data_IF_625814955283
#
_entry.id   IF_625814955283
#
_cell.length_a   1.000
_cell.length_b   1.000
_cell.length_c   1.000
_cell.angle_alpha   90.00
_cell.angle_beta   90.00
_cell.angle_gamma   90.00
#
_symmetry.space_group_name_H-M   'P 1'
#
loop_
_entity.id
_entity.type
_entity.pdbx_description
1 polymer ?
#
# COMPACT_ATOMS: atom_id res chain seq x y z
N UNK A 1 49.25 47.68 8.81
CA UNK A 1 48.90 46.64 9.48
C UNK A 1 47.67 45.36 9.74
N UNK A 2 47.78 44.56 9.21
CA UNK A 2 47.07 43.41 8.95
C UNK A 2 46.62 42.92 10.37
N UNK A 3 45.12 42.08 10.61
CA UNK A 3 45.38 41.36 11.71
C UNK A 3 45.24 39.99 10.96
N UNK A 4 46.27 39.30 12.27
CA UNK A 4 46.47 37.63 11.86
C UNK A 4 44.89 37.28 12.37
N UNK A 5 44.86 35.96 11.09
CA UNK A 5 43.89 34.86 11.50
C UNK A 5 43.41 34.44 12.71
N UNK A 6 42.19 33.88 12.74
CA UNK A 6 42.11 33.43 14.15
C UNK A 6 42.98 31.67 14.21
N UNK A 7 43.43 31.42 15.11
CA UNK A 7 43.83 29.69 15.09
C UNK A 7 42.67 28.36 15.41
N UNK A 8 42.82 27.69 14.73
CA UNK A 8 42.09 26.77 14.63
C UNK A 8 41.71 26.54 15.47
N UNK A 9 40.44 26.49 16.40
CA UNK A 9 40.18 25.67 17.56
C UNK A 9 40.49 24.04 17.52
N UNK A 10 40.96 23.81 18.54
CA UNK A 10 41.25 22.31 18.83
C UNK A 10 39.94 21.27 19.10
N UNK A 11 39.37 20.64 18.69
CA UNK A 11 38.30 20.02 18.46
C UNK A 11 38.80 18.93 19.86
N UNK A 12 38.18 18.85 20.69
CA UNK A 12 38.27 18.03 21.97
C UNK A 12 38.09 16.39 21.55
N UNK A 13 38.73 15.66 21.99
CA UNK A 13 38.33 14.33 21.13
C UNK A 13 37.49 13.89 22.16
N UNK A 14 36.10 13.66 21.00
CA UNK A 14 34.99 13.11 21.58
C UNK A 14 35.24 12.15 22.55
N UNK A 15 35.23 11.97 23.58
CA UNK A 15 34.96 11.07 24.41
C UNK A 15 33.53 9.55 23.95
N UNK A 16 34.11 8.55 23.23
CA UNK A 16 33.43 7.86 22.91
C UNK A 16 33.58 6.96 23.75
N UNK A 17 32.99 6.45 25.01
CA UNK A 17 32.89 5.02 25.71
C UNK A 17 32.32 4.21 24.44
N UNK A 18 33.21 3.30 24.46
CA UNK A 18 32.51 1.90 24.08
C UNK A 18 31.26 1.65 24.56
N UNK A 19 30.05 1.80 23.67
CA UNK A 19 29.17 0.49 23.77
C UNK A 19 29.27 -0.30 23.88
N UNK A 20 28.68 -0.85 25.28
CA UNK A 20 29.00 -2.34 25.86
C UNK A 20 28.19 -3.31 24.49
N UNK A 21 28.86 -4.82 24.42
CA UNK A 21 28.29 -5.14 23.60
C UNK A 21 27.31 -5.82 23.82
N UNK A 22 26.22 -6.02 22.70
CA UNK A 22 24.52 -6.93 22.76
C UNK A 22 24.58 -7.92 23.37
N UNK A 23 24.19 -8.39 24.52
CA UNK A 23 24.21 -9.39 24.78
C UNK A 23 22.75 -9.52 25.61
N UNK A 24 21.65 -10.05 25.30
CA UNK A 24 20.46 -9.52 25.88
C UNK A 24 19.38 -10.55 25.29
N UNK A 25 18.98 -11.82 26.46
CA UNK A 25 18.53 -12.59 26.39
C UNK A 25 16.81 -12.40 26.75
N UNK A 26 15.93 -12.94 26.28
CA UNK A 26 14.30 -12.37 26.40
C UNK A 26 13.30 -13.80 26.29
N UNK A 27 12.56 -13.96 27.25
CA UNK A 27 12.23 -14.85 27.24
C UNK A 27 10.51 -14.51 26.36
N UNK A 28 10.57 -15.00 25.04
CA UNK A 28 9.51 -14.93 23.95
C UNK A 28 8.08 -15.62 24.01
N UNK A 29 6.87 -14.69 24.39
CA UNK A 29 5.85 -14.97 24.51
C UNK A 29 4.83 -15.02 22.96
N UNK A 30 4.73 -15.84 22.91
CA UNK A 30 3.55 -16.00 21.31
C UNK A 30 2.27 -15.03 21.69
N UNK A 31 1.95 -14.21 21.45
CA UNK A 31 0.57 -13.87 21.90
C UNK A 31 -0.22 -13.71 20.23
N UNK A 32 -1.21 -14.06 20.09
CA UNK A 32 -1.99 -14.24 19.14
C UNK A 32 -2.48 -13.23 18.55
N UNK A 33 -2.61 -11.87 19.35
CA UNK A 33 -2.94 -10.64 18.69
C UNK A 33 -1.61 -9.69 18.26
N UNK A 34 -0.27 -10.27 18.59
CA UNK A 34 0.77 -9.62 18.04
C UNK A 34 1.42 -10.47 16.45
N UNK A 35 0.76 -11.44 16.57
CA UNK A 35 0.64 -12.38 15.23
C UNK A 35 -0.57 -11.84 14.36
N UNK A 36 -1.24 -11.03 14.49
CA UNK A 36 -2.50 -10.65 13.70
C UNK A 36 -1.92 -9.33 13.20
N UNK A 37 -1.27 -8.16 14.14
CA UNK A 37 -0.83 -6.95 13.67
C UNK A 37 0.73 -7.15 12.85
N UNK A 38 1.62 -8.11 12.91
CA UNK A 38 2.55 -8.62 12.05
C UNK A 38 2.34 -8.81 10.75
N UNK A 39 1.24 -10.08 10.75
CA UNK A 39 0.34 -10.19 9.27
C UNK A 39 -0.08 -9.14 8.80
N UNK A 40 -0.50 -7.99 9.22
CA UNK A 40 -1.46 -7.01 8.79
C UNK A 40 0.02 -5.99 8.01
N UNK A 41 1.01 -5.71 8.92
CA UNK A 41 1.87 -4.62 8.57
C UNK A 41 3.35 -5.60 7.66
N UNK A 42 3.20 -6.86 7.19
CA UNK A 42 3.69 -7.77 6.39
C UNK A 42 2.60 -7.98 5.22
N UNK A 43 1.11 -7.25 5.18
CA UNK A 43 0.45 -7.76 3.56
C UNK A 43 0.71 -5.88 3.29
N UNK A 44 0.71 -5.13 4.15
CA UNK A 44 0.60 -3.84 3.70
C UNK A 44 2.24 -3.45 3.10
N UNK A 45 3.25 -4.23 3.29
CA UNK A 45 4.47 -3.98 2.79
C UNK A 45 4.66 -4.97 1.39
N UNK A 46 3.16 -5.58 1.49
CA UNK A 46 3.27 -6.42 0.16
C UNK A 46 2.66 -5.77 -1.29
N UNK A 47 2.38 -6.06 -2.05
CA UNK A 47 1.71 -5.24 -3.22
C UNK A 47 -0.03 -6.00 -2.77
N UNK A 48 -0.37 -6.34 -1.56
CA UNK A 48 -1.55 -6.60 -1.25
C UNK A 48 -2.29 -5.84 -0.20
N UNK A 49 -1.61 -4.41 0.06
CA UNK A 49 -2.36 -3.49 0.63
C UNK A 49 -3.62 -3.13 0.99
N UNK A 50 -4.59 -3.31 1.96
CA UNK A 50 -5.80 -2.49 1.91
C UNK A 50 -5.80 -1.52 1.32
N UNK A 51 -5.28 -0.40 1.78
CA UNK A 51 -5.82 0.66 0.89
C UNK A 51 -5.79 1.07 -0.47
N UNK A 52 -4.65 0.47 -1.20
CA UNK A 52 -4.96 0.39 -2.50
C UNK A 52 -6.21 -0.62 -3.11
N UNK A 53 -6.25 -2.01 -2.93
CA UNK A 53 -7.64 -2.89 -2.71
C UNK A 53 -8.80 -1.89 -2.30
N UNK A 54 -8.54 -0.99 -1.70
CA UNK A 54 -9.89 -0.39 -1.51
C UNK A 54 -10.06 0.97 -2.38
N UNK A 55 -8.99 1.99 -2.85
CA UNK A 55 -9.09 2.39 -4.20
C UNK A 55 -9.29 2.23 -5.31
N UNK A 56 -8.83 1.02 -5.43
CA UNK A 56 -9.20 0.19 -6.76
C UNK A 56 -10.82 0.06 -7.16
N UNK A 57 -11.26 -1.02 -5.81
CA UNK A 57 -12.76 -0.97 -5.60
C UNK A 57 -13.45 0.03 -5.93
N UNK A 58 -13.57 1.01 -5.02
CA UNK A 58 -14.22 2.61 -4.93
C UNK A 58 -14.30 3.42 -5.91
N UNK A 59 -13.05 3.45 -6.17
CA UNK A 59 -12.84 3.90 -7.59
C UNK A 59 -13.06 3.78 -8.85
N UNK A 60 -13.27 2.62 -9.36
CA UNK A 60 -13.90 1.59 -9.75
C UNK A 60 -15.33 1.45 -10.06
N UNK A 61 -16.07 1.39 -8.67
CA UNK A 61 -17.27 1.88 -8.75
C UNK A 61 -17.67 3.16 -9.26
N UNK A 62 -17.05 4.03 -8.69
CA UNK A 62 -17.03 5.04 -9.01
C UNK A 62 -17.08 5.78 -10.29
N UNK A 63 -16.00 5.43 -11.23
CA UNK A 63 -15.72 5.27 -12.77
C UNK A 63 -16.81 4.42 -13.51
N UNK A 64 -17.22 3.73 -13.09
CA UNK A 64 -18.26 2.19 -13.42
C UNK A 64 -19.54 3.34 -13.24
N UNK A 65 -19.89 3.86 -12.65
CA UNK A 65 -21.29 4.79 -12.27
C UNK A 65 -21.56 5.91 -13.28
N UNK A 66 -20.67 6.80 -12.81
CA UNK A 66 -20.32 8.02 -13.89
C UNK A 66 -20.37 7.79 -15.68
N UNK A 67 -19.95 6.49 -16.19
CA UNK A 67 -19.60 6.22 -17.53
C UNK A 67 -20.23 5.01 -17.82
N UNK A 68 -21.97 4.82 -17.48
CA UNK A 68 -21.85 3.13 -17.66
C UNK A 68 -22.03 2.74 -19.29
N UNK A 69 -22.08 3.90 -19.68
CA UNK A 69 -21.99 3.06 -21.53
C UNK A 69 -20.56 3.93 -22.52
N UNK A 70 -19.47 4.08 -21.47
CA UNK A 70 -18.31 4.10 -22.47
C UNK A 70 -17.35 3.53 -21.63
N UNK A 71 -16.28 3.03 -22.89
CA UNK A 71 -15.41 2.09 -22.60
C UNK A 71 -14.55 2.52 -21.33
N UNK A 72 -14.70 3.99 -20.95
CA UNK A 72 -14.24 4.34 -19.86
C UNK A 72 -14.67 3.36 -18.39
N UNK A 73 -16.35 3.15 -18.63
CA UNK A 73 -16.32 2.60 -17.45
C UNK A 73 -16.31 0.92 -17.50
N UNK A 74 -16.05 0.73 -18.42
CA UNK A 74 -15.65 -0.61 -18.47
C UNK A 74 -14.16 -0.98 -17.86
N UNK A 75 -13.39 0.07 -17.78
CA UNK A 75 -11.96 -0.12 -17.10
C UNK A 75 -12.26 0.59 -15.50
N UNK A 76 -13.34 1.16 -15.36
CA UNK A 76 -13.78 1.05 -13.82
C UNK A 76 -14.11 -0.78 -13.21
N UNK A 77 -14.95 -1.10 -13.90
CA UNK A 77 -15.31 -2.46 -14.10
C UNK A 77 -14.39 -3.39 -13.86
N UNK A 78 -13.24 -3.47 -14.48
CA UNK A 78 -12.25 -3.71 -14.54
C UNK A 78 -11.33 -3.85 -13.39
N UNK A 79 -11.03 -2.79 -12.77
CA UNK A 79 -10.64 -1.91 -11.61
C UNK A 79 -11.35 -2.75 -9.92
N UNK A 80 -12.67 -2.87 -9.94
CA UNK A 80 -13.07 -3.28 -9.36
C UNK A 80 -13.20 -4.93 -8.73
N UNK A 81 -12.81 -5.07 -9.96
CA UNK A 81 -12.77 -6.62 -9.94
C UNK A 81 -11.33 -6.67 -9.30
N UNK A 82 -10.49 -6.48 -9.66
CA UNK A 82 -8.86 -6.00 -9.57
C UNK A 82 -9.02 -6.04 -8.27
N UNK A 83 -9.62 -4.83 -7.61
CA UNK A 83 -9.74 -4.74 -6.03
C UNK A 83 -10.25 -5.87 -5.06
N UNK A 84 -11.18 -6.08 -5.42
CA UNK A 84 -12.31 -7.47 -5.12
C UNK A 84 -11.15 -8.29 -4.98
N UNK A 85 -10.43 -8.97 -6.09
CA UNK A 85 -9.25 -9.96 -6.16
C UNK A 85 -8.26 -9.85 -5.11
N UNK A 86 -7.80 -8.47 -4.91
CA UNK A 86 -6.74 -8.74 -3.91
C UNK A 86 -7.30 -8.30 -2.82
N UNK A 87 -8.43 -7.96 -2.37
CA UNK A 87 -8.96 -7.91 -1.31
C UNK A 87 -9.22 -9.80 -0.53
N UNK A 88 -9.70 -10.07 -1.31
CA UNK A 88 -10.03 -12.16 -1.37
C UNK A 88 -8.63 -12.41 -0.94
N UNK A 89 -7.47 -12.32 -1.76
CA UNK A 89 -6.15 -12.62 -1.79
C UNK A 89 -5.87 -12.21 -0.46
N UNK A 90 -5.57 -11.29 0.23
CA UNK A 90 -5.29 -10.38 1.23
C UNK A 90 -5.99 -11.56 2.51
N UNK A 91 -7.25 -11.32 2.56
CA UNK A 91 -7.92 -12.20 3.40
C UNK A 91 -7.38 -13.98 3.33
N UNK A 92 -7.29 -14.47 2.49
CA UNK A 92 -6.64 -16.05 2.40
C UNK A 92 -5.47 -16.13 2.60
N UNK A 93 -4.62 -14.97 2.90
CA UNK A 93 -3.23 -14.81 3.07
C UNK A 93 -3.37 -14.32 4.43
N UNK A 94 -3.77 -14.09 5.09
CA UNK A 94 -4.16 -13.48 6.27
C UNK A 94 -4.45 -14.92 7.11
N UNK A 95 -5.47 -15.77 6.43
CA UNK A 95 -6.49 -17.27 6.96
C UNK A 95 -4.78 -17.94 7.04
N UNK A 96 -3.92 -18.25 6.18
CA UNK A 96 -2.66 -19.07 5.60
C UNK A 96 -1.98 -18.57 6.75
N UNK A 97 -1.95 -17.60 7.07
CA UNK A 97 -0.56 -17.17 8.19
C UNK A 97 -1.33 -17.85 9.33
N UNK A 98 -2.51 -17.63 9.78
CA UNK A 98 -2.84 -18.19 11.21
C UNK A 98 -2.60 -19.43 11.09
N UNK A 99 -3.32 -20.43 10.24
CA UNK A 99 -3.49 -21.71 10.38
C UNK A 99 -1.73 -22.28 9.95
N UNK A 100 -0.87 -21.44 10.31
CA UNK A 100 1.09 -21.89 9.80
C UNK A 100 1.24 -22.05 10.89
N UNK A 101 0.87 -21.49 12.30
CA UNK A 101 0.97 -21.32 13.67
C UNK A 101 1.20 -21.87 14.70
N UNK A 102 -0.09 -23.02 13.91
CA UNK A 102 -0.63 -23.86 14.88
C UNK A 102 -1.79 -23.68 15.83
N UNK A 103 -2.63 -24.44 16.57
CA UNK A 103 -3.88 -23.96 17.40
C UNK A 103 -2.88 -23.15 18.89
N UNK A 104 -3.39 -22.43 19.35
CA UNK A 104 -3.00 -21.21 20.20
C UNK A 104 -2.21 -21.90 21.46
N UNK A 105 -2.75 -23.57 21.65
CA UNK A 105 -2.39 -24.60 22.83
C UNK A 105 -0.60 -24.85 22.83
N UNK A 106 -0.05 -24.81 21.39
CA UNK A 106 1.51 -24.97 21.52
C UNK A 106 2.47 -23.83 21.66
N UNK A 107 2.19 -22.36 22.83
CA UNK A 107 2.93 -22.09 22.62
C UNK A 107 3.86 -21.89 23.87
N UNK A 108 4.86 -22.88 23.57
CA UNK A 108 6.39 -23.00 23.95
C UNK A 108 6.60 -21.83 24.23
N UNK A 109 7.24 -21.34 25.09
CA UNK A 109 8.31 -20.16 25.46
C UNK A 109 9.30 -20.53 24.92
N UNK A 110 9.76 -19.75 24.01
CA UNK A 110 10.64 -19.60 23.07
C UNK A 110 11.39 -18.95 24.05
N UNK A 111 12.94 -19.10 24.03
CA UNK A 111 14.36 -17.76 24.45
C UNK A 111 14.77 -17.72 23.13
N UNK A 112 14.92 -16.03 22.99
CA UNK A 112 15.44 -15.37 22.18
C UNK A 112 16.77 -14.66 22.94
N UNK A 113 17.57 -14.78 22.15
CA UNK A 113 19.26 -14.32 22.53
C UNK A 113 19.38 -13.12 21.32
N UNK A 114 19.69 -11.65 21.67
CA UNK A 114 20.23 -10.79 20.61
C UNK A 114 21.44 -10.52 21.32
N UNK A 115 22.49 -10.34 19.69
CA UNK A 115 23.87 -10.22 20.25
C UNK A 115 24.03 -9.66 19.05
N UNK A 116 25.80 -8.91 18.98
CA UNK A 116 25.80 -7.95 18.06
C UNK A 116 25.91 -8.49 16.84
N UNK A 117 26.46 -9.95 16.65
CA UNK A 117 26.35 -10.64 15.21
C UNK A 117 25.05 -11.53 14.63
N UNK A 118 24.28 -12.21 15.61
CA UNK A 118 23.53 -13.03 15.28
C UNK A 118 22.35 -12.85 16.01
N UNK A 119 20.99 -13.35 16.10
CA UNK A 119 19.92 -13.84 16.66
C UNK A 119 20.12 -15.32 16.78
N UNK A 120 19.79 -16.23 18.45
CA UNK A 120 20.01 -17.46 18.96
C UNK A 120 18.22 -17.25 19.20
N UNK A 121 17.53 -18.05 18.66
CA UNK A 121 16.14 -18.47 19.07
C UNK A 121 16.65 -20.50 19.57
N UNK A 122 16.40 -20.13 20.70
CA UNK A 122 16.09 -21.79 21.60
C UNK A 122 14.69 -21.93 21.73
N UNK A 123 14.54 -23.04 21.93
CA UNK A 123 13.01 -23.72 22.21
C UNK A 123 12.85 -24.92 22.57
N UNK A 124 11.90 -25.92 23.21
CA UNK A 124 11.37 -27.12 23.41
C UNK A 124 12.11 -28.64 22.24
N UNK A 125 11.99 -27.35 20.70
CA UNK A 125 12.65 -28.31 19.49
C UNK A 125 13.43 -28.01 19.12
N UNK A 126 14.59 -27.26 19.90
CA UNK A 126 16.19 -27.41 19.31
C UNK A 126 16.13 -26.10 19.51
N UNK A 127 17.75 -24.89 18.97
CA UNK A 127 18.05 -24.03 19.32
C UNK A 127 18.57 -23.84 17.86
N UNK A 128 18.80 -22.17 17.13
CA UNK A 128 18.87 -22.11 16.00
C UNK A 128 19.98 -20.95 16.10
N UNK A 129 21.04 -20.79 15.56
CA UNK A 129 21.76 -20.01 15.71
C UNK A 129 21.81 -18.96 14.16
N UNK A 130 21.41 -17.42 14.30
CA UNK A 130 21.42 -17.07 12.46
C UNK A 130 21.99 -15.74 12.57
N UNK A 131 23.17 -15.58 11.56
CA UNK A 131 23.90 -14.67 11.94
C UNK A 131 22.93 -13.47 10.86
N UNK A 132 22.74 -11.89 11.64
CA UNK A 132 22.19 -10.77 11.12
C UNK A 132 22.09 -10.55 9.61
N UNK A 133 23.08 -10.30 8.97
CA UNK A 133 23.28 -10.99 7.67
C UNK A 133 22.63 -11.68 6.61
N UNK A 134 21.95 -12.95 7.24
CA UNK A 134 21.87 -14.13 6.50
C UNK A 134 20.14 -13.96 7.05
N UNK A 135 19.92 -13.52 8.18
CA UNK A 135 18.64 -13.75 8.89
C UNK A 135 17.69 -12.22 7.85
N UNK A 136 18.18 -11.30 7.55
CA UNK A 136 17.56 -10.22 7.17
C UNK A 136 18.94 -9.15 6.24
N UNK A 137 17.91 -8.37 5.39
CA UNK A 137 18.37 -7.57 4.28
C UNK A 137 17.50 -6.04 4.67
N UNK A 138 16.38 -6.52 5.39
CA UNK A 138 15.82 -4.69 5.48
C UNK A 138 15.02 -5.13 6.42
N UNK A 139 14.40 -3.87 7.18
CA UNK A 139 13.38 -4.10 8.49
C UNK A 139 12.06 -3.14 8.17
N UNK A 140 11.10 -3.28 8.81
CA UNK A 140 9.99 -2.54 8.73
C UNK A 140 9.37 -2.20 10.06
N UNK A 141 9.63 -0.68 10.07
CA UNK A 141 9.17 -0.62 11.61
C UNK A 141 7.80 -0.23 11.81
N UNK A 142 7.30 -1.15 12.72
CA UNK A 142 5.48 -1.39 12.96
C UNK A 142 5.22 -0.61 14.09
N UNK A 143 6.25 0.27 14.86
CA UNK A 143 5.78 0.74 15.81
C UNK A 143 5.94 0.03 17.44
N UNK A 144 5.14 -0.75 17.71
CA UNK A 144 5.29 -1.63 18.64
C UNK A 144 6.29 -2.85 18.37
N UNK A 145 7.02 -2.94 17.34
CA UNK A 145 7.18 -4.34 16.81
C UNK A 145 8.20 -4.02 15.45
N UNK A 146 9.22 -4.68 15.40
CA UNK A 146 9.90 -4.54 14.24
C UNK A 146 9.80 -6.02 13.31
N UNK A 147 9.65 -6.35 11.67
CA UNK A 147 9.48 -6.76 10.89
C UNK A 147 10.72 -7.15 10.32
N UNK A 148 11.41 -8.15 10.15
CA UNK A 148 12.59 -8.32 9.32
C UNK A 148 12.56 -9.20 7.96
N UNK A 149 12.94 -8.78 6.95
CA UNK A 149 12.91 -9.28 5.67
C UNK A 149 14.19 -9.17 4.94
N UNK A 150 13.84 -10.35 4.62
CA UNK A 150 15.19 -11.18 3.20
C UNK A 150 14.57 -11.18 1.84
N UNK A 151 14.98 -10.30 1.27
CA UNK A 151 14.25 -9.88 -0.25
C UNK A 151 12.78 -9.31 0.09
N UNK A 152 11.84 -9.69 -0.50
CA UNK A 152 10.66 -9.62 -0.50
C UNK A 152 9.58 -10.59 0.48
N UNK A 153 10.60 -11.71 1.06
CA UNK A 153 9.87 -12.26 2.38
C UNK A 153 10.44 -12.20 3.46
N UNK A 154 9.21 -12.08 4.48
CA UNK A 154 9.36 -11.88 6.17
C UNK A 154 10.03 -12.93 6.46
N UNK A 155 11.17 -12.49 7.32
CA UNK A 155 12.11 -13.82 7.37
C UNK A 155 11.69 -13.80 9.04
N UNK A 156 11.79 -13.15 9.93
CA UNK A 156 10.89 -13.35 11.63
C UNK A 156 10.21 -11.61 11.57
N UNK A 157 9.93 -11.40 13.20
CA UNK A 157 9.66 -10.29 13.74
C UNK A 157 10.14 -10.03 14.95
N UNK A 158 10.65 -9.40 15.69
CA UNK A 158 10.59 -9.05 16.69
C UNK A 158 9.95 -8.30 17.48
N UNK A 159 9.18 -8.99 18.29
CA UNK A 159 8.03 -8.40 19.27
C UNK A 159 8.40 -7.50 20.34
N UNK A 160 6.80 -6.97 20.75
CA UNK A 160 6.89 -5.53 22.12
C UNK A 160 7.97 -6.02 23.14
N UNK A 161 7.87 -7.15 23.62
CA UNK A 161 8.50 -7.14 25.03
C UNK A 161 10.16 -7.20 24.21
N UNK A 162 10.66 -8.25 23.22
CA UNK A 162 11.72 -8.43 22.77
C UNK A 162 12.79 -7.06 22.91
N UNK A 163 11.79 -6.14 21.97
CA UNK A 163 12.22 -4.81 21.45
C UNK A 163 12.46 -4.03 22.72
N UNK A 164 11.31 -3.97 23.64
CA UNK A 164 11.72 -3.01 24.89
C UNK A 164 12.76 -3.71 26.00
N UNK A 165 12.87 -4.76 25.56
CA UNK A 165 14.20 -5.71 26.94
C UNK A 165 15.33 -4.74 26.18
N UNK A 166 16.04 -5.31 24.85
CA UNK A 166 16.59 -4.69 24.18
C UNK A 166 17.26 -3.46 23.98
N UNK A 167 15.85 -2.40 23.50
CA UNK A 167 16.21 -1.01 23.43
C UNK A 167 16.22 -1.00 21.63
N UNK A 168 15.42 -0.10 21.09
CA UNK A 168 14.95 0.20 20.04
C UNK A 168 16.46 0.59 18.97
N UNK A 169 17.29 1.91 19.69
CA UNK A 169 18.12 2.15 19.54
C UNK A 169 19.08 1.36 18.91
N UNK A 170 19.25 0.06 19.96
CA UNK A 170 20.64 -0.47 20.11
C UNK A 170 20.10 -1.28 19.06
N UNK A 171 19.23 -2.01 18.73
CA UNK A 171 18.76 -2.46 17.41
C UNK A 171 19.06 -2.13 16.42
N UNK A 172 18.44 -0.98 16.43
CA UNK A 172 19.17 0.07 14.86
C UNK A 172 20.05 -0.15 14.75
N UNK A 173 21.41 0.46 15.63
CA UNK A 173 22.96 0.19 15.29
C UNK A 173 23.20 -1.35 15.30
N UNK A 174 22.91 -2.05 15.69
CA UNK A 174 23.55 -3.77 15.44
C UNK A 174 22.73 -3.92 13.65
N UNK A 175 21.80 -3.18 13.63
CA UNK A 175 21.23 -3.75 12.06
C UNK A 175 21.72 -2.63 11.25
N UNK A 176 22.30 -1.52 11.79
CA UNK A 176 23.29 -0.51 10.38
C UNK A 176 24.28 -1.43 10.34
N UNK A 177 25.15 -1.61 11.84
CA UNK A 177 26.46 -2.46 11.64
C UNK A 177 26.82 -3.83 10.64
N UNK A 178 25.17 -4.11 10.42
CA UNK A 178 25.30 -6.01 9.26
C UNK A 178 24.77 -5.53 8.13
N UNK A 179 24.40 -4.12 8.13
CA UNK A 179 24.12 -3.63 6.45
C UNK A 179 22.36 -3.84 6.14
N UNK A 180 21.76 -4.01 7.60
CA UNK A 180 20.59 -4.34 7.42
C UNK A 180 20.05 -2.78 7.21
N UNK A 181 19.45 -2.61 6.29
CA UNK A 181 18.58 -1.33 5.63
C UNK A 181 17.21 -0.83 6.41
N UNK A 182 16.89 0.32 6.68
CA UNK A 182 15.38 0.17 6.74
C UNK A 182 14.42 0.69 5.73
N UNK A 183 13.33 0.27 5.45
CA UNK A 183 11.83 -0.37 4.54
C UNK A 183 11.83 1.15 4.66
N UNK A 184 11.94 2.45 3.70
CA UNK A 184 11.21 3.50 3.47
C UNK A 184 10.27 3.60 2.65
N UNK A 185 8.59 3.22 3.14
CA UNK A 185 7.86 3.22 2.08
C UNK A 185 7.42 5.08 1.39
N UNK A 186 7.84 4.68 0.19
CA UNK A 186 7.72 6.30 -0.22
C UNK A 186 6.54 7.20 0.17
N UNK A 187 6.20 8.31 0.19
CA UNK A 187 4.87 8.92 0.38
C UNK A 187 4.18 8.87 -0.48
N UNK A 188 4.79 9.35 -1.78
CA UNK A 188 4.21 9.03 -2.83
C UNK A 188 3.38 8.19 -3.42
N UNK A 189 3.87 6.50 -3.12
CA UNK A 189 3.26 5.09 -3.10
C UNK A 189 2.15 5.20 -2.65
N UNK A 190 1.45 6.09 -1.63
CA UNK A 190 0.39 5.90 -0.67
C UNK A 190 -0.83 7.36 -1.77
N UNK A 191 0.10 8.17 -2.25
CA UNK A 191 -0.44 9.18 -3.12
C UNK A 191 -1.12 8.86 -4.54
N UNK A 192 -0.37 7.98 -5.34
CA UNK A 192 -0.19 7.63 -6.48
C UNK A 192 -1.66 7.05 -6.43
N UNK A 193 -2.21 6.13 -5.92
CA UNK A 193 -3.28 5.63 -6.47
C UNK A 193 -4.86 6.52 -6.48
N UNK A 194 -4.54 7.87 -5.63
CA UNK A 194 -5.54 8.86 -5.57
C UNK A 194 -5.35 9.74 -6.57
N UNK A 195 -4.21 10.58 -6.93
CA UNK A 195 -3.70 10.84 -8.12
C UNK A 195 -4.61 10.32 -9.47
N UNK A 196 -3.99 9.03 -9.70
CA UNK A 196 -4.88 8.30 -10.46
C UNK A 196 -6.13 8.77 -10.51
N UNK A 197 -7.28 8.44 -9.37
CA UNK A 197 -8.73 8.59 -9.65
C UNK A 197 -9.02 10.12 -9.99
N UNK A 198 -8.18 11.17 -9.38
CA UNK A 198 -8.31 12.50 -9.85
C UNK A 198 -8.33 12.57 -11.42
N UNK A 199 -6.74 12.11 -11.50
CA UNK A 199 -6.75 12.13 -13.57
C UNK A 199 -7.77 11.64 -13.74
N UNK A 200 -8.35 10.49 -13.68
CA UNK A 200 -9.71 9.76 -13.94
C UNK A 200 -10.69 10.74 -13.84
N UNK A 201 -11.03 11.13 -13.01
CA UNK A 201 -12.01 12.10 -12.75
C UNK A 201 -12.23 13.47 -13.13
N UNK A 202 -11.39 14.05 -13.94
CA UNK A 202 -11.24 15.49 -14.46
C UNK A 202 -11.10 14.96 -15.75
N UNK A 203 -10.25 13.95 -16.15
CA UNK A 203 -10.44 13.17 -17.90
C UNK A 203 -12.14 13.03 -18.31
N UNK A 204 -12.30 11.94 -17.39
CA UNK A 204 -13.92 11.59 -17.59
C UNK A 204 -15.31 13.29 -17.51
N UNK A 205 -14.76 14.36 -16.41
CA UNK A 205 -15.57 15.31 -16.35
C UNK A 205 -15.12 16.12 -17.51
N UNK A 206 -14.05 16.37 -18.64
CA UNK A 206 -13.72 16.81 -19.92
C UNK A 206 -14.68 16.16 -20.85
N UNK A 207 -14.30 14.63 -20.52
CA UNK A 207 -14.83 13.96 -22.17
C UNK A 207 -16.28 14.19 -21.95
N UNK A 208 -17.21 14.32 -20.95
CA UNK A 208 -18.49 14.56 -20.41
C UNK A 208 -18.98 15.75 -21.24
N UNK A 209 -18.36 16.93 -20.88
CA UNK A 209 -18.69 17.97 -21.35
C UNK A 209 -18.38 18.27 -22.65
N UNK A 210 -17.35 17.83 -23.45
CA UNK A 210 -17.67 17.55 -24.71
C UNK A 210 -18.83 17.41 -25.42
N UNK A 211 -19.53 15.69 -25.07
CA UNK A 211 -20.36 15.53 -25.19
C UNK A 211 -21.67 15.93 -25.84
N UNK A 212 -21.63 16.57 -24.31
CA UNK A 212 -22.82 17.56 -24.31
C UNK A 212 -22.62 18.51 -25.61
N UNK A 213 -21.57 19.04 -25.37
CA UNK A 213 -21.55 20.62 -26.38
C UNK A 213 -21.81 19.74 -28.21
N UNK A 214 -21.42 18.63 -28.13
CA UNK A 214 -22.07 18.57 -29.49
C UNK A 214 -23.37 17.88 -29.39
N UNK A 215 -24.17 17.16 -27.95
CA UNK A 215 -25.37 17.40 -28.24
C UNK A 215 -26.10 18.43 -28.54
N UNK A 216 -26.15 19.60 -27.93
CA UNK A 216 -26.70 20.93 -28.55
C UNK A 216 -26.79 21.28 -29.68
N UNK A 217 -25.94 20.98 -30.54
CA UNK A 217 -25.47 22.06 -31.99
C UNK A 217 -25.93 21.18 -32.87
N UNK A 218 -26.79 19.30 -32.51
CA UNK A 218 -27.80 18.83 -33.37
C UNK A 218 -28.86 18.90 -33.46
N UNK A 219 -29.81 19.55 -32.39
CA UNK A 219 -31.10 20.11 -32.44
C UNK A 219 -31.87 21.12 -33.08
N UNK A 220 -30.60 21.67 -34.07
CA UNK A 220 -31.07 23.24 -34.53
C UNK A 220 -31.38 22.89 -36.15
N UNK A 221 -30.94 21.40 -37.35
CA UNK A 221 -31.55 21.68 -38.10
C UNK A 221 -33.29 20.84 -37.81
N UNK A 222 -34.07 21.45 -37.89
CA UNK A 222 -35.50 21.49 -38.23
C UNK A 222 -35.78 20.86 -39.38
N UNK A 223 -36.31 20.67 -40.38
CA UNK A 223 -35.99 20.11 -41.01
C UNK A 223 -37.50 20.97 -41.71
N UNK A 224 -37.25 21.76 -42.69
CA UNK A 224 -38.15 22.65 -43.21
C UNK A 224 -38.88 21.90 -43.89
N UNK A 225 -40.47 22.06 -43.71
CA UNK A 225 -41.66 21.53 -44.16
C UNK A 225 -41.88 22.33 -45.12
N UNK A 226 -42.05 21.32 -46.15
CA UNK A 226 -42.38 22.14 -47.39
C UNK A 226 -43.54 22.12 -47.68
N UNK A 227 -43.79 23.30 -47.29
CA UNK A 227 -45.23 24.28 -47.67
C UNK A 227 -46.13 23.42 -48.72
N UNK A 228 -46.78 22.69 -48.49
CA UNK A 228 -48.20 22.37 -49.46
C UNK A 228 -48.45 23.36 -50.08
N UNK A 229 -48.68 23.68 -51.41
CA UNK A 229 -49.78 24.26 -52.10
C UNK A 229 -50.43 23.86 -52.51
N UNK A 230 -51.70 24.04 -51.74
CA UNK A 230 -52.85 23.86 -51.48
C UNK A 230 -53.91 24.59 -53.50
N UNK A 231 -53.28 23.96 -53.94
CA UNK A 231 -54.02 24.25 -55.83
C UNK A 231 -55.59 23.92 -55.73
N UNK A 232 -56.22 25.19 -56.13
CA UNK A 232 -57.74 25.44 -55.91
C UNK A 232 -57.66 24.97 -56.98
N UNK A 233 -58.50 23.58 -57.81
CA UNK A 233 -59.39 23.75 -59.25
C UNK A 233 -60.66 23.86 -58.51
N UNK A 234 -61.27 25.17 -58.98
CA UNK A 234 -62.27 25.48 -59.51
C UNK A 234 -62.88 24.36 -60.85
N UNK A 235 -63.64 24.12 -61.12
CA UNK A 235 -64.37 23.45 -62.33
C UNK A 235 -65.34 22.66 -62.39
N UNK A 236 -66.76 23.06 -62.24
CA UNK A 236 -68.29 23.11 -62.58
C UNK A 236 -67.89 22.09 -64.02
N UNK A 237 -68.90 21.51 -63.72
CA UNK A 237 -70.51 21.71 -64.80
C UNK A 237 -71.23 20.27 -64.50
N UNK A 238 -72.37 20.25 -64.05
CA UNK A 238 -73.43 19.37 -64.35
C UNK A 238 -73.87 19.05 -65.97
N UNK A 239 -74.68 18.68 -66.67
CA UNK A 239 -76.09 18.39 -66.54
C UNK A 239 -77.01 16.95 -66.31
N UNK A 240 -77.60 17.02 -65.91
CA UNK A 240 -78.97 15.86 -66.29
C UNK A 240 -79.60 15.37 -67.59
N UNK A 241 -79.76 14.83 -68.30
CA UNK A 241 -81.25 14.26 -67.75
C UNK A 241 -81.42 13.24 -67.40
#
# INVERSE_FOLDING_TARGET
MNPSPPSPATSAPSDTTPTPPLDVVVESRHDPASDWRIAEVVLDWSDCSRERSLVYLFGGILVTALFPDNPVGALGGVAVIFGAVKLFLRARAARMLRKRRGPAGQSGSATVRFTDSHLELSSSNGSARVPWSSLATSYADGGDFLVLFRGKRMATAILPDELSAVGRDRLFAVFAANGIIPRRRSRWYRAMPWLAILLLAVAAFFAQREMSSHAEGTETSEPAVPALHAESADGAKEPAP
#
